data_IF_241304142872
#
_entry.id   IF_241304142872
#
_cell.length_a   1.000
_cell.length_b   1.000
_cell.length_c   1.000
_cell.angle_alpha   90.00
_cell.angle_beta   90.00
_cell.angle_gamma   90.00
#
_symmetry.space_group_name_H-M   'P 1'
#
loop_
_entity.id
_entity.type
_entity.pdbx_description
1 polymer ?
#
# COMPACT_ATOMS: atom_id res chain seq x y z
N UNK A 1 31.72 22.44 25.10
CA UNK A 1 31.68 21.28 24.31
C UNK A 1 32.01 21.89 23.22
N UNK A 2 32.75 22.17 22.20
CA UNK A 2 32.54 22.42 20.84
C UNK A 2 31.58 21.63 20.12
N UNK A 3 30.60 21.86 19.17
CA UNK A 3 29.82 21.12 18.65
C UNK A 3 30.77 20.33 17.67
N UNK A 4 30.77 18.94 17.24
CA UNK A 4 31.55 18.05 16.75
C UNK A 4 30.88 18.67 15.14
N UNK A 5 31.29 19.26 14.24
CA UNK A 5 30.65 19.77 13.07
C UNK A 5 30.72 18.63 11.93
N UNK A 6 29.80 18.22 11.68
CA UNK A 6 30.04 16.79 10.54
C UNK A 6 31.02 17.54 9.36
N UNK A 7 31.56 16.62 8.66
CA UNK A 7 32.67 17.21 7.96
C UNK A 7 31.79 17.47 6.54
N UNK A 8 31.47 18.82 5.45
CA UNK A 8 30.98 18.95 4.48
C UNK A 8 31.26 17.79 2.94
N UNK A 9 30.95 17.40 2.45
CA UNK A 9 31.67 16.33 1.41
C UNK A 9 30.83 17.12 0.07
N UNK A 10 31.04 16.65 -1.30
CA UNK A 10 30.80 16.91 -2.12
C UNK A 10 29.77 15.67 -2.52
N UNK A 11 29.98 15.02 -1.87
CA UNK A 11 28.89 13.60 -1.76
C UNK A 11 28.67 12.40 -0.80
N UNK A 12 27.79 12.42 -0.38
CA UNK A 12 27.34 11.58 1.22
C UNK A 12 26.98 9.91 0.31
N UNK A 13 27.24 9.07 1.49
CA UNK A 13 26.70 7.84 0.81
C UNK A 13 26.13 7.55 2.37
N UNK A 14 25.85 5.77 2.18
CA UNK A 14 24.71 5.52 3.53
C UNK A 14 25.65 5.65 4.91
N UNK A 15 26.72 5.65 4.61
CA UNK A 15 27.49 4.98 6.04
C UNK A 15 27.58 6.78 6.89
N UNK A 16 27.59 7.78 5.78
CA UNK A 16 27.35 9.18 6.39
C UNK A 16 25.97 9.29 6.55
N UNK A 17 25.08 8.67 6.23
CA UNK A 17 23.44 8.43 6.93
C UNK A 17 23.52 7.94 7.99
N UNK A 18 23.54 6.58 8.01
CA UNK A 18 24.23 5.90 9.59
C UNK A 18 24.74 7.24 10.60
N UNK A 19 25.57 7.51 10.58
CA UNK A 19 26.81 8.63 11.10
C UNK A 19 26.00 9.61 11.49
N UNK A 20 25.53 10.31 10.72
CA UNK A 20 24.34 11.55 10.70
C UNK A 20 23.18 11.07 11.56
N UNK A 21 22.94 9.86 11.64
CA UNK A 21 21.56 10.00 12.18
C UNK A 21 21.67 9.92 13.95
N UNK A 22 23.20 8.65 14.11
CA UNK A 22 23.26 8.18 15.17
C UNK A 22 24.37 10.08 16.11
N UNK A 23 24.66 10.80 15.25
CA UNK A 23 25.01 12.14 15.90
C UNK A 23 23.96 12.81 16.50
N UNK A 24 22.60 13.31 15.37
CA UNK A 24 21.03 13.70 15.27
C UNK A 24 20.68 13.05 17.01
N UNK A 25 20.50 11.78 17.26
CA UNK A 25 19.71 10.72 18.35
C UNK A 25 21.15 11.16 19.28
N UNK A 26 22.47 11.45 19.36
CA UNK A 26 23.36 11.17 20.32
C UNK A 26 23.07 12.59 21.34
N UNK A 27 23.50 12.52 22.51
CA UNK A 27 23.68 13.13 23.47
C UNK A 27 23.57 14.79 23.48
N UNK A 28 24.43 15.31 22.57
CA UNK A 28 24.23 16.95 22.15
C UNK A 28 23.78 17.05 20.71
N UNK A 29 22.71 15.87 20.42
CA UNK A 29 21.90 15.69 19.25
C UNK A 29 20.79 16.84 19.19
N UNK A 30 19.98 17.06 18.02
CA UNK A 30 18.26 17.45 17.81
C UNK A 30 17.89 16.57 19.42
N UNK A 31 17.18 17.44 20.23
CA UNK A 31 16.52 17.66 20.85
C UNK A 31 15.15 16.26 20.39
N UNK A 32 15.00 17.21 19.28
CA UNK A 32 13.52 16.52 18.48
C UNK A 32 13.41 15.01 17.98
N UNK A 33 14.88 14.47 17.88
CA UNK A 33 15.17 13.20 17.10
C UNK A 33 15.42 12.24 18.14
N UNK A 34 15.63 12.70 19.63
CA UNK A 34 15.94 12.01 20.57
C UNK A 34 14.86 11.76 21.23
N UNK A 35 13.63 12.18 21.04
CA UNK A 35 12.17 12.20 22.05
C UNK A 35 12.09 11.48 20.87
N UNK A 36 12.07 10.73 19.75
CA UNK A 36 11.37 10.03 18.82
C UNK A 36 11.12 8.31 19.36
N UNK A 37 10.45 7.72 19.03
CA UNK A 37 10.60 5.94 19.20
C UNK A 37 9.77 5.52 18.24
N UNK A 38 9.38 4.04 17.96
CA UNK A 38 9.01 3.07 17.31
C UNK A 38 7.28 4.48 17.20
N UNK A 39 6.99 4.39 17.98
CA UNK A 39 5.48 4.34 17.88
C UNK A 39 5.00 5.97 17.19
N UNK A 40 5.94 6.94 17.91
CA UNK A 40 5.96 8.39 17.67
C UNK A 40 5.89 8.32 15.55
N UNK A 41 6.98 7.91 15.38
CA UNK A 41 7.55 8.28 13.76
C UNK A 41 6.87 7.07 12.80
N UNK A 42 5.70 6.40 13.73
CA UNK A 42 5.54 4.83 12.82
C UNK A 42 4.67 5.29 11.75
N UNK A 43 3.96 6.62 11.38
CA UNK A 43 2.99 6.48 10.46
C UNK A 43 4.18 7.64 9.17
N UNK A 44 5.04 8.16 9.81
CA UNK A 44 5.77 8.76 8.50
C UNK A 44 6.60 7.97 7.38
N UNK A 45 6.66 6.30 8.17
CA UNK A 45 6.77 5.16 6.86
C UNK A 45 5.57 5.25 5.91
N UNK A 46 4.53 5.21 6.10
CA UNK A 46 3.10 5.19 5.76
C UNK A 46 3.21 6.45 4.87
N UNK A 47 3.62 7.41 5.02
CA UNK A 47 3.44 9.02 4.53
C UNK A 47 4.73 9.09 3.29
N UNK A 48 5.73 8.79 3.57
CA UNK A 48 6.65 8.62 2.53
C UNK A 48 6.47 7.32 1.44
N UNK A 49 5.84 6.07 1.90
CA UNK A 49 5.49 5.41 1.17
C UNK A 49 4.87 5.29 0.17
N UNK A 50 3.46 6.33 0.51
CA UNK A 50 2.55 6.98 -0.20
C UNK A 50 2.71 8.28 -1.15
N UNK A 51 4.05 9.16 -0.92
CA UNK A 51 4.44 10.31 -1.55
C UNK A 51 5.70 9.39 -2.65
N UNK A 52 6.38 8.57 -1.83
CA UNK A 52 7.35 7.26 -3.58
C UNK A 52 6.28 6.94 -4.28
N UNK A 53 5.00 6.46 -3.74
CA UNK A 53 3.39 6.35 -4.88
C UNK A 53 3.67 7.78 -5.80
N UNK A 54 3.07 8.74 -5.52
CA UNK A 54 2.67 10.06 -5.85
C UNK A 54 3.78 10.09 -6.91
N UNK A 55 5.06 10.41 -6.62
CA UNK A 55 6.33 10.80 -7.68
C UNK A 55 6.81 9.55 -8.67
N UNK A 56 6.13 8.24 -8.30
CA UNK A 56 5.92 6.90 -9.72
C UNK A 56 4.86 7.47 -10.15
N UNK A 57 3.41 7.70 -10.32
CA UNK A 57 2.46 8.10 -10.54
C UNK A 57 2.42 9.46 -11.22
N UNK A 58 2.78 10.56 -11.20
CA UNK A 58 3.27 11.51 -11.79
C UNK A 58 4.69 11.44 -12.64
N UNK A 59 5.32 10.61 -12.51
CA UNK A 59 6.54 10.62 -13.68
C UNK A 59 7.78 10.98 -12.99
N UNK A 60 7.91 11.83 -12.08
CA UNK A 60 9.17 12.34 -11.63
C UNK A 60 10.05 11.87 -10.71
N UNK A 61 11.35 11.91 -12.18
CA UNK A 61 12.40 10.76 -11.01
C UNK A 61 13.22 11.79 -9.79
N UNK A 62 13.03 13.36 -10.17
CA UNK A 62 13.87 14.13 -8.97
C UNK A 62 12.68 14.01 -7.62
N UNK A 63 12.07 13.85 -7.83
CA UNK A 63 10.83 13.70 -7.05
C UNK A 63 11.19 12.37 -6.41
N UNK A 64 11.11 11.55 -7.10
CA UNK A 64 11.29 9.91 -6.87
C UNK A 64 12.52 9.93 -6.05
N UNK A 65 13.59 10.60 -6.65
CA UNK A 65 14.70 10.29 -5.59
C UNK A 65 14.87 11.30 -4.26
N UNK A 66 14.12 11.98 -4.07
CA UNK A 66 14.26 12.97 -2.70
C UNK A 66 12.86 11.66 -1.33
N UNK A 67 11.55 11.29 -2.27
CA UNK A 67 10.92 10.59 -1.71
C UNK A 67 11.67 8.78 -1.18
N UNK A 68 11.99 8.83 -1.98
CA UNK A 68 13.10 6.97 -1.53
C UNK A 68 14.31 7.90 -0.68
N UNK A 69 14.71 8.84 -0.47
CA UNK A 69 15.62 9.34 0.40
C UNK A 69 14.67 9.64 1.93
N UNK A 70 13.75 10.10 1.95
CA UNK A 70 12.53 10.02 3.41
C UNK A 70 12.26 8.83 3.78
N UNK A 71 11.95 7.95 2.34
CA UNK A 71 11.56 6.74 3.37
C UNK A 71 13.13 5.70 3.79
N UNK A 72 13.83 6.13 3.37
CA UNK A 72 15.25 5.43 3.49
C UNK A 72 15.98 5.56 4.87
N UNK A 73 15.29 7.39 5.44
CA UNK A 73 15.69 7.69 6.49
C UNK A 73 14.64 6.50 7.89
N UNK A 74 13.43 6.72 6.79
CA UNK A 74 12.70 6.18 8.06
C UNK A 74 13.50 4.83 8.59
N UNK A 75 13.94 4.08 7.53
CA UNK A 75 14.61 2.45 7.71
C UNK A 75 15.48 2.70 8.53
N UNK A 76 16.76 3.54 8.65
CA UNK A 76 17.56 4.16 9.08
C UNK A 76 17.22 4.46 10.28
N UNK A 77 16.30 5.87 10.42
CA UNK A 77 15.84 5.90 11.75
C UNK A 77 15.53 4.75 13.13
N UNK A 78 14.59 3.82 12.62
CA UNK A 78 14.19 2.28 13.08
C UNK A 78 15.00 1.65 13.54
N UNK A 79 16.13 1.51 12.64
CA UNK A 79 17.31 0.60 13.30
C UNK A 79 18.43 1.34 14.07
N UNK A 80 18.30 2.43 13.91
CA UNK A 80 19.03 3.00 14.89
C UNK A 80 18.58 3.25 16.50
N UNK A 81 17.40 3.28 16.53
CA UNK A 81 17.00 3.00 17.93
C UNK A 81 16.62 1.65 18.29
N UNK A 82 16.97 0.62 17.52
CA UNK A 82 16.80 -0.62 17.69
C UNK A 82 18.40 -1.00 18.15
N UNK A 83 19.57 -0.45 17.60
CA UNK A 83 21.19 -0.11 17.46
C UNK A 83 21.04 0.42 19.30
N UNK A 84 20.31 1.27 19.50
CA UNK A 84 20.54 2.02 20.81
C UNK A 84 19.67 1.42 22.35
N UNK A 85 19.32 0.10 21.40
CA UNK A 85 18.18 -1.21 22.46
C UNK A 85 19.36 -2.24 22.65
N UNK A 86 20.23 -2.45 21.98
CA UNK A 86 21.16 -3.36 21.85
C UNK A 86 20.42 -4.58 21.32
N UNK A 87 19.50 -4.44 20.33
CA UNK A 87 18.95 -5.71 19.50
C UNK A 87 19.43 -6.06 18.42
N UNK A 88 19.16 -5.18 17.23
CA UNK A 88 19.76 -4.81 15.59
C UNK A 88 20.33 -3.79 15.03
N UNK A 89 21.09 -3.49 14.70
CA UNK A 89 21.56 -2.61 13.67
C UNK A 89 20.88 -2.29 12.01
N UNK A 90 21.65 -1.42 11.16
CA UNK A 90 21.23 -1.31 9.61
C UNK A 90 21.96 -2.78 9.43
N UNK A 91 22.72 -3.07 9.54
CA UNK A 91 23.17 -4.06 8.79
C UNK A 91 22.85 -5.31 9.05
N UNK A 92 22.25 -5.34 10.48
CA UNK A 92 21.24 -6.63 10.92
C UNK A 92 19.75 -6.53 9.40
N UNK A 93 19.46 -5.40 9.14
CA UNK A 93 18.33 -5.28 8.45
C UNK A 93 18.99 -5.46 7.26
N UNK A 94 20.14 -5.10 6.56
CA UNK A 94 20.32 -5.45 5.11
C UNK A 94 20.81 -7.07 5.21
N UNK A 95 21.47 -7.38 6.15
CA UNK A 95 21.78 -9.13 5.85
C UNK A 95 20.39 -10.11 6.06
N UNK A 96 19.32 -9.51 6.93
CA UNK A 96 18.19 -10.07 6.98
C UNK A 96 17.40 -10.11 5.26
N UNK A 97 17.70 -9.05 4.92
CA UNK A 97 16.98 -8.79 3.23
C UNK A 97 17.39 -9.74 2.41
N UNK A 98 18.97 -9.91 2.13
CA UNK A 98 19.77 -10.23 1.54
C UNK A 98 19.60 -11.80 1.43
N UNK A 99 19.80 -12.45 2.86
CA UNK A 99 19.43 -13.50 3.23
C UNK A 99 18.18 -13.83 2.74
N UNK A 100 16.88 -13.21 2.86
CA UNK A 100 16.01 -13.61 2.19
C UNK A 100 15.03 -13.41 0.50
N UNK A 101 16.32 -12.14 0.18
CA UNK A 101 16.43 -12.81 -1.58
C UNK A 101 17.35 -13.46 -2.08
N UNK A 102 18.55 -14.42 -1.56
CA UNK A 102 18.75 -15.50 -2.06
C UNK A 102 17.97 -16.50 -1.89
N UNK A 103 17.30 -16.84 -0.84
CA UNK A 103 16.79 -17.77 -0.44
C UNK A 103 15.74 -18.00 -1.13
N UNK A 104 14.58 -16.71 -1.50
CA UNK A 104 13.51 -16.86 -2.96
C UNK A 104 14.13 -16.97 -3.96
N UNK A 105 15.25 -16.34 -4.27
CA UNK A 105 15.58 -16.52 -5.85
C UNK A 105 16.84 -18.06 -6.24
N UNK A 106 16.04 -18.75 -5.80
CA UNK A 106 16.85 -19.81 -6.46
C UNK A 106 17.41 -20.44 -7.79
N UNK A 107 16.44 -19.79 -8.44
CA UNK A 107 16.96 -19.61 -10.08
C UNK A 107 17.73 -18.57 -10.49
N UNK A 108 17.75 -17.96 -9.61
CA UNK A 108 19.23 -16.84 -9.61
C UNK A 108 20.64 -17.06 -8.85
N UNK A 109 20.46 -17.44 -7.84
CA UNK A 109 21.49 -17.38 -7.17
C UNK A 109 22.00 -19.27 -6.88
N UNK A 110 20.89 -20.30 -7.31
CA UNK A 110 20.93 -21.33 -6.94
C UNK A 110 21.01 -22.31 -8.53
N UNK A 111 20.46 -23.42 -8.31
CA UNK A 111 20.26 -24.44 -9.77
C UNK A 111 19.00 -24.85 -9.90
N UNK A 112 17.70 -23.75 -9.64
CA UNK A 112 16.45 -24.02 -10.39
C UNK A 112 16.60 -23.81 -12.01
N UNK A 113 15.41 -24.20 -12.24
CA UNK A 113 15.37 -23.87 -13.94
C UNK A 113 14.25 -23.23 -13.43
N UNK A 114 13.49 -22.26 -14.39
CA UNK A 114 12.16 -21.97 -14.39
C UNK A 114 11.66 -21.28 -15.79
N UNK A 115 10.39 -21.75 -16.21
CA UNK A 115 9.91 -20.86 -17.13
C UNK A 115 9.39 -20.04 -17.17
N UNK A 116 9.68 -18.87 -16.91
CA UNK A 116 8.78 -17.55 -17.13
C UNK A 116 8.34 -17.31 -15.77
N UNK A 117 7.66 -15.45 -15.67
CA UNK A 117 7.41 -15.27 -14.45
C UNK A 117 6.30 -15.63 -13.64
N UNK A 118 5.51 -16.88 -14.28
CA UNK A 118 4.31 -16.57 -13.22
C UNK A 118 4.97 -18.48 -12.63
N UNK A 119 5.81 -19.15 -13.40
CA UNK A 119 6.50 -19.89 -12.18
C UNK A 119 7.34 -19.38 -11.24
N UNK A 120 8.22 -18.16 -11.60
CA UNK A 120 9.06 -17.29 -10.73
C UNK A 120 8.01 -17.35 -9.85
N UNK A 121 6.98 -16.81 -9.62
CA UNK A 121 5.68 -16.07 -9.03
C UNK A 121 5.64 -16.98 -7.83
N UNK A 122 4.70 -18.48 -8.22
CA UNK A 122 4.39 -18.96 -7.82
C UNK A 122 5.43 -20.21 -6.51
N UNK A 123 6.56 -20.17 -6.97
CA UNK A 123 7.80 -20.38 -6.46
C UNK A 123 8.25 -19.74 -5.02
N UNK A 124 8.32 -17.94 -5.25
CA UNK A 124 8.11 -17.22 -4.62
C UNK A 124 7.09 -17.33 -3.58
N UNK A 125 5.73 -18.07 -3.44
CA UNK A 125 4.63 -18.00 -2.74
C UNK A 125 5.39 -18.94 -2.11
N UNK A 126 5.45 -20.22 -2.56
CA UNK A 126 5.64 -21.03 -1.83
C UNK A 126 7.10 -21.34 -0.56
N UNK A 127 7.66 -20.62 -1.48
CA UNK A 127 8.93 -20.61 -0.05
C UNK A 127 9.30 -19.27 0.80
N UNK A 128 8.35 -18.67 0.39
CA UNK A 128 8.19 -17.22 1.39
C UNK A 128 6.72 -18.35 2.72
N UNK A 129 6.33 -18.71 2.04
CA UNK A 129 5.08 -19.23 3.11
C UNK A 129 6.09 -20.85 4.11
N UNK A 130 6.91 -21.90 3.71
CA UNK A 130 7.99 -22.16 3.74
C UNK A 130 9.06 -21.42 4.84
N UNK A 131 9.79 -20.24 4.69
CA UNK A 131 10.03 -19.48 5.46
C UNK A 131 9.66 -19.41 6.51
N UNK A 132 8.31 -18.52 6.72
CA UNK A 132 7.49 -18.54 7.83
C UNK A 132 6.88 -19.29 8.35
N UNK A 133 7.15 -20.53 8.24
CA UNK A 133 6.35 -21.99 9.22
C UNK A 133 5.12 -22.28 8.69
N UNK A 134 4.35 -21.34 7.58
CA UNK A 134 3.12 -21.80 7.50
C UNK A 134 2.73 -22.72 6.82
N UNK A 135 2.14 -23.10 7.23
CA UNK A 135 1.69 -24.32 7.08
C UNK A 135 0.04 -24.48 6.43
N UNK A 136 -0.92 -23.91 7.06
CA UNK A 136 -2.28 -24.26 6.93
C UNK A 136 -2.16 -22.78 5.87
N UNK A 137 -3.45 -23.02 5.30
CA UNK A 137 -4.09 -21.89 4.62
C UNK A 137 -4.63 -20.73 5.74
N UNK A 138 -5.15 -21.11 6.80
CA UNK A 138 -5.19 -19.92 7.55
C UNK A 138 -4.20 -19.15 7.95
N UNK A 139 -2.67 -19.70 8.77
CA UNK A 139 -2.20 -19.21 8.82
C UNK A 139 -1.75 -18.12 7.55
N UNK A 140 -1.55 -18.73 6.19
CA UNK A 140 -1.68 -17.79 5.43
C UNK A 140 -2.28 -16.63 5.24
N UNK A 141 -3.70 -17.04 5.34
CA UNK A 141 -4.50 -15.43 5.50
C UNK A 141 -4.18 -14.35 6.54
N UNK A 142 -4.03 -15.21 7.59
CA UNK A 142 -3.93 -14.17 8.75
C UNK A 142 -2.66 -13.59 9.07
N UNK A 143 -1.90 -14.41 7.80
CA UNK A 143 -0.73 -13.06 8.16
C UNK A 143 -0.29 -12.28 7.33
N UNK A 144 -1.28 -11.82 6.79
CA UNK A 144 -1.41 -10.49 5.91
C UNK A 144 -2.35 -9.43 7.53
N UNK A 145 -1.11 -8.47 6.71
CA UNK A 145 -1.13 -7.01 7.90
C UNK A 145 -2.23 -6.42 8.17
N UNK A 146 -3.13 -6.48 9.66
CA UNK A 146 -4.01 -5.76 9.83
C UNK A 146 -4.06 -4.63 9.76
N UNK A 147 -3.00 -3.80 9.63
CA UNK A 147 -2.73 -2.72 9.72
C UNK A 147 -3.05 -1.73 7.77
N UNK A 148 -2.99 -2.88 6.66
CA UNK A 148 -3.00 -2.37 5.83
C UNK A 148 -4.63 -1.53 5.42
N UNK A 149 -4.56 -1.21 4.60
CA UNK A 149 -5.68 0.00 3.89
C UNK A 149 -6.46 -1.24 3.11
N UNK A 150 -7.80 -1.20 3.27
CA UNK A 150 -8.95 -2.33 3.43
C UNK A 150 -8.86 -2.98 2.14
N UNK A 151 -9.25 -2.39 0.92
CA UNK A 151 -8.91 -2.71 -0.23
C UNK A 151 -7.65 -3.81 -0.47
N UNK A 152 -6.76 -2.71 -0.27
CA UNK A 152 -5.32 -4.20 -0.15
C UNK A 152 -5.25 -5.36 0.14
N UNK A 153 -5.70 -5.44 1.92
CA UNK A 153 -5.91 -6.28 2.46
C UNK A 153 -6.85 -7.52 2.05
N UNK A 154 -8.02 -6.54 1.69
CA UNK A 154 -9.03 -8.09 1.11
C UNK A 154 -8.24 -8.26 -0.59
N UNK A 155 -7.55 -7.64 -1.80
CA UNK A 155 -6.53 -8.12 -2.48
C UNK A 155 -5.70 -9.17 -2.21
N UNK A 156 -4.90 -9.15 -0.93
CA UNK A 156 -3.69 -10.23 -0.55
C UNK A 156 -4.84 -11.28 0.28
N UNK A 157 -5.95 -11.19 0.73
CA UNK A 157 -6.25 -11.99 1.71
C UNK A 157 -7.00 -13.46 0.30
N UNK A 158 -7.73 -12.50 -0.53
CA UNK A 158 -8.29 -13.58 -1.55
C UNK A 158 -7.61 -14.20 -2.09
N UNK A 159 -6.67 -13.07 -3.00
CA UNK A 159 -5.13 -14.20 -3.71
C UNK A 159 -4.20 -15.54 -2.74
N UNK A 160 -4.53 -14.93 -1.61
CA UNK A 160 -3.96 -16.06 -0.92
C UNK A 160 -4.96 -17.23 -0.21
N UNK A 161 -6.17 -16.88 -0.44
CA UNK A 161 -7.08 -18.23 -0.60
C UNK A 161 -7.40 -18.40 -1.86
N UNK A 162 -7.34 -17.95 -2.95
CA UNK A 162 -6.77 -18.72 -4.56
C UNK A 162 -6.26 -19.47 -4.20
N UNK A 163 -4.49 -19.18 -4.42
CA UNK A 163 -3.36 -19.54 -4.06
C UNK A 163 -3.48 -21.15 -3.23
N UNK A 164 -4.75 -21.06 -2.40
CA UNK A 164 -4.70 -22.04 -1.23
C UNK A 164 -5.90 -23.41 -1.46
N UNK A 165 -6.56 -22.75 -3.12
CA UNK A 165 -7.12 -23.81 -3.63
C UNK A 165 -8.29 -23.69 -3.52
N UNK A 166 -9.34 -22.18 -2.85
CA UNK A 166 -10.43 -21.72 -3.00
C UNK A 166 -10.92 -21.56 -4.32
N UNK A 167 -11.99 -22.30 -4.89
CA UNK A 167 -12.34 -21.90 -5.89
C UNK A 167 -13.10 -20.99 -5.92
N UNK A 168 -13.61 -20.24 -7.02
CA UNK A 168 -14.08 -18.89 -7.58
C UNK A 168 -13.53 -18.26 -7.78
N UNK A 169 -12.22 -18.46 -8.84
CA UNK A 169 -11.52 -17.45 -9.78
C UNK A 169 -11.92 -17.37 -11.29
N UNK A 170 -13.08 -17.79 -11.37
CA UNK A 170 -13.75 -17.49 -12.74
C UNK A 170 -14.32 -15.94 -12.50
N UNK A 171 -14.26 -15.93 -13.69
CA UNK A 171 -14.92 -14.42 -14.32
C UNK A 171 -16.30 -14.07 -13.95
N UNK A 172 -17.19 -15.41 -14.19
CA UNK A 172 -18.32 -15.59 -14.15
C UNK A 172 -18.59 -15.52 -12.45
N UNK A 173 -18.15 -16.15 -12.08
CA UNK A 173 -17.90 -16.62 -10.59
C UNK A 173 -18.09 -15.35 -9.60
N UNK A 174 -17.13 -14.44 -9.86
CA UNK A 174 -16.96 -13.33 -9.56
C UNK A 174 -18.14 -12.08 -9.51
N UNK A 175 -18.29 -12.17 -10.61
CA UNK A 175 -19.50 -11.48 -11.42
C UNK A 175 -20.79 -11.20 -10.23
N UNK A 176 -21.29 -12.92 -10.25
CA UNK A 176 -22.15 -13.50 -10.00
C UNK A 176 -22.35 -12.80 -8.82
N UNK A 177 -21.12 -13.88 -8.19
CA UNK A 177 -20.99 -13.20 -6.79
C UNK A 177 -21.57 -11.62 -6.09
N UNK A 178 -20.90 -10.36 -6.70
CA UNK A 178 -21.53 -9.41 -6.62
C UNK A 178 -22.42 -8.59 -7.17
N UNK A 179 -23.01 -9.30 -7.24
CA UNK A 179 -24.57 -9.17 -7.77
C UNK A 179 -25.13 -9.75 -6.89
N UNK A 180 -25.19 -10.92 -6.14
CA UNK A 180 -25.67 -11.09 -4.98
C UNK A 180 -25.34 -10.71 -3.75
N UNK A 181 -23.75 -10.41 -3.85
CA UNK A 181 -24.22 -9.20 -2.63
C UNK A 181 -24.98 -7.65 -2.84
N UNK A 182 -24.65 -7.61 -3.84
CA UNK A 182 -25.83 -6.11 -4.18
C UNK A 182 -27.07 -6.31 -4.04
N UNK A 183 -27.71 -7.45 -4.25
CA UNK A 183 -28.92 -7.62 -4.09
C UNK A 183 -29.55 -7.86 -2.84
N UNK A 184 -28.30 -8.67 -2.21
CA UNK A 184 -28.77 -8.73 -0.77
C UNK A 184 -28.73 -7.27 -0.15
N UNK A 185 -27.86 -6.54 -0.14
CA UNK A 185 -27.79 -5.44 0.19
C UNK A 185 -28.83 -4.60 -0.02
N UNK A 186 -29.87 -4.26 -0.81
CA UNK A 186 -30.68 -3.99 -1.10
C UNK A 186 -32.21 -4.60 -0.36
N UNK A 187 -32.07 -6.08 -0.12
CA UNK A 187 -32.95 -6.42 0.50
C UNK A 187 -33.14 -6.13 2.08
N UNK A 188 -32.12 -5.54 2.35
CA UNK A 188 -31.51 -5.46 4.29
C UNK A 188 -32.17 -3.87 4.43
N UNK A 189 -31.93 -3.07 3.26
CA UNK A 189 -32.18 -1.49 3.11
C UNK A 189 -33.35 -1.54 2.89
N UNK A 190 -33.90 -2.50 2.32
CA UNK A 190 -35.95 -2.17 2.64
C UNK A 190 -36.15 -3.05 3.32
N UNK A 191 -35.74 -3.50 3.71
CA UNK A 191 -36.33 -4.21 5.72
C UNK A 191 -35.78 -3.45 6.58
N UNK A 192 -34.96 -2.52 6.84
CA UNK A 192 -34.69 -1.53 8.19
C UNK A 192 -33.27 -1.91 8.60
N UNK A 193 -32.64 -3.35 8.19
CA UNK A 193 -31.75 -4.30 8.96
C UNK A 193 -30.37 -3.37 8.77
N UNK A 194 -29.03 -4.26 9.84
CA UNK A 194 -27.67 -3.03 9.90
C UNK A 194 -27.24 -3.58 8.36
N UNK A 195 -26.47 -2.37 7.47
CA UNK A 195 -26.29 -2.58 6.55
C UNK A 195 -24.40 -2.50 6.27
N UNK A 196 -23.48 -2.06 7.56
CA UNK A 196 -22.01 -1.85 7.80
C UNK A 196 -21.62 -2.95 7.09
N UNK A 197 -21.92 -4.17 7.33
CA UNK A 197 -21.53 -5.49 7.49
C UNK A 197 -21.58 -6.02 5.76
N UNK A 198 -22.58 -5.67 5.43
CA UNK A 198 -23.09 -5.62 4.12
C UNK A 198 -22.38 -4.63 2.62
N UNK A 199 -22.23 -3.93 3.27
CA UNK A 199 -21.18 -2.47 2.33
C UNK A 199 -19.73 -3.66 1.97
N UNK A 200 -19.62 -3.67 3.45
CA UNK A 200 -17.99 -4.76 3.56
C UNK A 200 -17.92 -6.47 2.68
N UNK A 201 -19.02 -6.49 2.57
CA UNK A 201 -19.19 -7.75 1.51
C UNK A 201 -18.93 -7.96 0.58
N UNK A 202 -19.96 -6.52 0.11
CA UNK A 202 -19.73 -5.79 -1.17
C UNK A 202 -18.25 -5.37 -1.83
N UNK A 203 -17.59 -4.92 -0.84
CA UNK A 203 -16.34 -4.64 -1.15
C UNK A 203 -15.39 -5.21 -1.19
N UNK A 204 -15.58 -6.95 -0.13
CA UNK A 204 -15.08 -7.83 -0.71
C UNK A 204 -15.20 -8.71 -2.17
N UNK A 205 -16.07 -8.26 -2.15
CA UNK A 205 -16.49 -8.84 -4.00
C UNK A 205 -15.86 -7.98 -4.56
N UNK A 206 -15.61 -6.85 -4.66
CA UNK A 206 -14.97 -6.31 -5.58
C UNK A 206 -13.76 -6.55 -5.52
N UNK A 207 -13.24 -6.50 -4.67
CA UNK A 207 -11.46 -7.27 -4.22
C UNK A 207 -11.36 -8.72 -5.28
N UNK A 208 -12.26 -9.34 -4.98
CA UNK A 208 -12.22 -10.84 -5.67
C UNK A 208 -12.26 -10.21 -7.22
N UNK A 209 -13.51 -9.75 -7.97
CA UNK A 209 -13.32 -9.11 -8.82
C UNK A 209 -11.99 -8.35 -9.88
N UNK A 210 -11.66 -7.95 -8.96
CA UNK A 210 -10.18 -6.72 -9.62
C UNK A 210 -8.85 -8.07 -9.34
N UNK A 211 -8.78 -9.02 -8.65
CA UNK A 211 -7.90 -9.98 -8.31
C UNK A 211 -7.63 -10.83 -9.69
N UNK A 212 -9.11 -11.32 -10.32
CA UNK A 212 -9.47 -11.97 -11.88
C UNK A 212 -9.06 -10.89 -12.55
N UNK A 213 -9.17 -9.77 -12.89
CA UNK A 213 -8.71 -8.98 -13.74
C UNK A 213 -7.60 -8.74 -13.58
N UNK A 214 -6.28 -8.82 -12.62
CA UNK A 214 -5.65 -7.90 -12.28
C UNK A 214 -5.49 -7.05 -12.40
N UNK A 215 -5.91 -6.30 -11.57
CA UNK A 215 -6.21 -4.83 -11.04
C UNK A 215 -6.24 -4.74 -9.44
N UNK A 216 -5.74 -3.62 -9.55
CA UNK A 216 -5.60 -3.35 -7.88
C UNK A 216 -6.64 -2.63 -7.51
N UNK A 217 -7.34 -3.21 -6.18
CA UNK A 217 -8.80 -2.21 -5.83
C UNK A 217 -8.60 -0.77 -5.05
N UNK A 218 -7.43 -0.59 -4.16
CA UNK A 218 -7.34 0.57 -4.17
C UNK A 218 -6.84 1.38 -5.02
N UNK A 219 -6.14 0.86 -5.90
CA UNK A 219 -5.88 2.27 -6.96
C UNK A 219 -6.98 2.50 -7.88
N UNK A 220 -7.80 1.48 -7.91
CA UNK A 220 -8.95 1.67 -8.70
C UNK A 220 -10.10 2.33 -8.57
N UNK A 221 -10.03 2.83 -6.43
CA UNK A 221 -10.88 3.30 -5.65
C UNK A 221 -10.16 4.80 -5.79
N UNK A 222 -9.08 5.08 -5.46
CA UNK A 222 -8.31 6.32 -5.59
C UNK A 222 -8.70 7.00 -6.89
N UNK A 223 -8.47 6.33 -8.15
CA UNK A 223 -8.76 6.93 -9.70
C UNK A 223 -10.22 7.12 -9.65
N UNK A 224 -10.88 6.26 -9.26
CA UNK A 224 -12.59 6.59 -9.35
C UNK A 224 -12.79 7.95 -8.35
N UNK A 225 -11.87 8.12 -6.66
CA UNK A 225 -11.99 9.14 -6.27
C UNK A 225 -11.34 10.43 -6.94
N UNK A 226 -10.08 10.16 -7.64
CA UNK A 226 -9.72 11.69 -8.08
C UNK A 226 -10.92 12.24 -9.65
N UNK A 227 -11.11 11.01 -10.03
CA UNK A 227 -12.51 11.46 -11.34
C UNK A 227 -13.21 12.59 -10.43
N UNK A 228 -13.75 11.64 -9.61
CA UNK A 228 -15.34 12.62 -8.86
C UNK A 228 -14.37 13.74 -8.66
N UNK A 229 -13.80 14.22 -7.48
CA UNK A 229 -13.17 15.05 -7.62
C UNK A 229 -13.02 16.75 -8.64
N UNK A 230 -12.32 16.00 -9.90
CA UNK A 230 -12.51 16.21 -11.19
C UNK A 230 -13.96 17.07 -11.48
N UNK A 231 -14.57 15.75 -11.34
CA UNK A 231 -15.94 15.98 -11.95
C UNK A 231 -16.83 17.20 -11.39
N UNK A 232 -16.73 17.15 -9.64
CA UNK A 232 -17.34 18.00 -9.24
C UNK A 232 -16.95 19.10 -9.63
N UNK A 233 -15.96 20.04 -9.44
CA UNK A 233 -14.74 20.69 -9.61
C UNK A 233 -15.73 21.73 -10.71
N UNK A 234 -15.61 20.64 -12.02
CA UNK A 234 -16.78 21.13 -12.99
C UNK A 234 -17.42 21.60 -12.84
N UNK A 235 -18.42 20.89 -11.96
CA UNK A 235 -20.28 21.05 -11.85
C UNK A 235 -19.83 22.49 -10.64
N UNK A 236 -19.37 22.80 -10.27
CA UNK A 236 -19.17 23.85 -9.07
C UNK A 236 -18.66 25.09 -9.90
N UNK A 237 -17.82 24.83 -10.45
CA UNK A 237 -17.06 26.43 -11.77
C UNK A 237 -18.72 26.02 -12.94
N UNK A 238 -19.51 25.29 -13.40
CA UNK A 238 -20.67 25.61 -14.01
C UNK A 238 -21.57 26.58 -13.14
N UNK A 239 -22.02 25.77 -12.15
CA UNK A 239 -23.30 26.46 -11.30
C UNK A 239 -22.73 28.06 -10.60
N UNK A 240 -21.22 27.86 -10.06
CA UNK A 240 -21.03 29.44 -9.94
C UNK A 240 -21.03 30.69 -11.16
N UNK A 241 -20.48 29.60 -12.21
CA UNK A 241 -20.78 30.91 -13.59
C UNK A 241 -22.78 31.44 -14.01
N UNK A 242 -23.36 30.56 -13.39
CA UNK A 242 -24.67 30.54 -13.31
C UNK A 242 -24.90 31.63 -11.89
N UNK A 243 -24.47 32.29 -11.35
CA UNK A 243 -24.67 32.90 -10.21
C UNK A 243 -25.56 31.92 -9.15
N UNK A 244 -25.09 30.66 -8.87
CA UNK A 244 -25.44 29.55 -7.98
C UNK A 244 -24.43 28.95 -7.17
N UNK A 245 -25.14 27.73 -6.40
CA UNK A 245 -24.03 27.27 -5.90
C UNK A 245 -24.11 26.16 -5.43
N UNK A 246 -23.20 24.95 -5.72
CA UNK A 246 -23.36 23.25 -6.04
C UNK A 246 -24.52 23.01 -5.51
N UNK A 247 -25.49 23.42 -4.25
CA UNK A 247 -26.72 22.65 -3.54
C UNK A 247 -27.82 22.74 -4.13
N UNK A 248 -28.01 23.94 -5.49
CA UNK A 248 -29.04 23.84 -6.17
C UNK A 248 -28.56 23.66 -7.56
N UNK A 249 -27.72 22.51 -7.79
CA UNK A 249 -27.85 21.95 -8.76
C UNK A 249 -29.12 20.85 -9.08
N UNK A 250 -29.22 20.46 -10.36
CA UNK A 250 -30.21 19.74 -10.82
C UNK A 250 -30.12 18.45 -10.78
N UNK A 251 -31.13 17.56 -10.64
CA UNK A 251 -31.31 16.00 -10.60
C UNK A 251 -30.59 15.82 -11.82
N UNK A 252 -30.32 15.74 -12.83
CA UNK A 252 -29.68 15.73 -13.90
C UNK A 252 -27.99 16.29 -14.09
N UNK A 253 -27.98 17.37 -13.61
CA UNK A 253 -27.03 17.53 -13.49
C UNK A 253 -25.48 16.26 -11.91
N UNK A 254 -26.53 16.51 -10.92
CA UNK A 254 -26.29 15.65 -10.02
C UNK A 254 -26.10 14.19 -10.73
N UNK A 255 -27.00 13.83 -11.36
CA UNK A 255 -26.56 12.04 -12.11
C UNK A 255 -25.47 12.06 -13.04
N UNK A 256 -25.31 13.17 -13.65
CA UNK A 256 -24.30 13.55 -14.73
C UNK A 256 -22.78 13.22 -13.84
N UNK A 257 -23.02 13.57 -12.70
CA UNK A 257 -21.34 13.75 -11.48
C UNK A 257 -21.09 12.10 -11.51
N UNK A 258 -22.15 11.14 -11.12
CA UNK A 258 -22.20 9.86 -10.87
C UNK A 258 -21.96 8.85 -12.27
N UNK A 259 -22.53 8.93 -13.16
CA UNK A 259 -23.07 8.28 -14.12
C UNK A 259 -21.80 8.70 -15.60
N UNK A 260 -20.93 9.64 -15.28
CA UNK A 260 -19.90 10.18 -16.52
C UNK A 260 -18.99 9.07 -16.94
N UNK A 261 -18.86 8.38 -17.94
CA UNK A 261 -18.13 7.00 -18.17
C UNK A 261 -17.04 7.97 -18.70
N UNK A 262 -15.72 7.04 -18.63
CA UNK A 262 -14.21 7.71 -19.23
C UNK A 262 -14.69 7.97 -20.86
N UNK A 263 -14.67 9.04 -21.48
CA UNK A 263 -14.33 9.47 -22.77
C UNK A 263 -12.98 8.96 -23.06
N UNK A 264 -12.14 8.69 -22.45
CA UNK A 264 -10.93 8.20 -22.84
C UNK A 264 -10.51 7.06 -22.84
N UNK A 265 -11.23 6.34 -24.02
CA UNK A 265 -10.57 5.57 -24.48
C UNK A 265 -9.04 5.45 -25.08
#
# INVERSE_FOLDING_TARGET
MEKEVYPKKDFYDINDLLEIMKILRGENGCAWDREQNHESIRMNVLEEAYEVMEAIDAKDSELLREELGDLLLQVVFHAQLENEADSFDFDGVCDGICKKLIYRHPHVFGNIHVDGSDEVLKNWDSLKSRSKGQETALERLTSVPKLLPALMRGDKVIKRAVNSGLQGDTKEFALRNLKEKVDRLEQILSNGGEIEGKIGEVLLACCNLSNIYKKDSEKSLTTAINRFIMQFGDLEAKTTKKGASVNQASEEEIKELFSAEDNNG
#
